data_IF_000677786224
#
_entry.id   IF_000677786224
#
_cell.length_a   1.000
_cell.length_b   1.000
_cell.length_c   1.000
_cell.angle_alpha   90.00
_cell.angle_beta   90.00
_cell.angle_gamma   90.00
#
_symmetry.space_group_name_H-M   'P 1'
#
loop_
_entity.id
_entity.type
_entity.pdbx_description
1 polymer ?
#
# COMPACT_ATOMS: atom_id res chain seq x y z
N UNK A 1 5.64 -78.23 -4.46
CA UNK A 1 4.86 -77.61 -3.93
C UNK A 1 4.94 -76.73 -4.51
N UNK A 2 3.46 -75.67 -4.99
CA UNK A 2 2.71 -74.84 -4.63
C UNK A 2 2.84 -73.60 -4.39
N UNK A 3 2.67 -72.83 -5.58
CA UNK A 3 1.46 -71.92 -5.99
C UNK A 3 1.95 -70.55 -5.67
N UNK A 4 1.46 -69.92 -6.39
CA UNK A 4 0.88 -68.16 -6.63
C UNK A 4 1.98 -67.11 -6.71
N UNK A 5 1.74 -65.96 -6.92
CA UNK A 5 0.85 -65.63 -8.28
C UNK A 5 1.22 -63.88 -8.76
N UNK A 6 0.80 -64.05 -9.68
CA UNK A 6 1.38 -62.81 -10.74
C UNK A 6 0.90 -61.63 -10.47
N UNK A 7 2.11 -60.56 -10.25
CA UNK A 7 1.69 -59.31 -10.44
C UNK A 7 1.21 -58.41 -11.83
N UNK A 8 -0.02 -58.50 -11.54
CA UNK A 8 -0.94 -57.81 -12.70
C UNK A 8 -0.62 -56.57 -12.50
N UNK A 9 -0.48 -55.60 -13.61
CA UNK A 9 -0.49 -54.35 -13.69
C UNK A 9 -1.80 -53.73 -13.30
N UNK A 10 -2.24 -52.99 -12.08
CA UNK A 10 -3.37 -52.26 -12.72
C UNK A 10 -3.13 -50.93 -13.52
N UNK A 11 -4.14 -51.05 -14.76
CA UNK A 11 -4.62 -49.80 -15.50
C UNK A 11 -5.20 -48.52 -14.80
N UNK A 12 -4.80 -47.42 -15.85
CA UNK A 12 -5.89 -46.53 -15.67
C UNK A 12 -4.83 -44.95 -14.60
N UNK A 13 -4.89 -43.92 -14.96
CA UNK A 13 -5.62 -42.62 -15.35
C UNK A 13 -5.24 -42.05 -16.67
N UNK A 14 -5.36 -42.15 -17.85
CA UNK A 14 -5.42 -40.81 -18.69
C UNK A 14 -6.43 -39.63 -18.42
N UNK A 15 -5.38 -38.82 -17.64
CA UNK A 15 -5.94 -37.37 -17.68
C UNK A 15 -5.50 -36.50 -18.32
N UNK A 16 -5.68 -35.78 -19.26
CA UNK A 16 -6.97 -35.37 -19.62
C UNK A 16 -6.47 -33.43 -18.98
N UNK A 17 -6.60 -33.15 -20.43
CA UNK A 17 -6.65 -31.60 -20.02
C UNK A 17 -5.71 -30.89 -19.73
N UNK A 18 -4.66 -29.85 -20.32
CA UNK A 18 -4.18 -28.84 -20.00
C UNK A 18 -5.29 -28.17 -19.70
N UNK A 19 -4.99 -27.96 -18.16
CA UNK A 19 -5.14 -26.52 -17.52
C UNK A 19 -4.44 -25.46 -18.28
N UNK A 20 -5.33 -25.15 -18.97
CA UNK A 20 -5.23 -23.58 -19.35
C UNK A 20 -5.26 -23.19 -18.04
N UNK A 21 -4.21 -22.90 -17.39
CA UNK A 21 -4.45 -21.52 -16.45
C UNK A 21 -4.62 -20.55 -16.97
N UNK A 22 -5.83 -19.97 -17.40
CA UNK A 22 -6.54 -19.02 -17.55
C UNK A 22 -6.45 -17.93 -16.69
N UNK A 23 -5.13 -17.40 -16.90
CA UNK A 23 -4.38 -16.51 -15.66
C UNK A 23 -5.40 -15.02 -16.35
N UNK A 24 -6.91 -15.46 -15.99
CA UNK A 24 -7.90 -14.06 -15.39
C UNK A 24 -7.51 -14.10 -14.13
N UNK A 25 -5.92 -13.78 -13.64
CA UNK A 25 -5.70 -12.93 -12.71
C UNK A 25 -7.39 -11.83 -12.57
N UNK A 26 -8.11 -12.74 -12.02
CA UNK A 26 -9.06 -11.58 -11.23
C UNK A 26 -8.74 -10.94 -10.03
N UNK A 27 -7.93 -9.77 -10.46
CA UNK A 27 -7.91 -8.75 -9.42
C UNK A 27 -9.20 -8.48 -8.85
N UNK A 28 -9.06 -9.48 -7.84
CA UNK A 28 -9.90 -9.30 -6.60
C UNK A 28 -9.24 -7.76 -5.84
N UNK A 29 -9.57 -6.87 -6.15
CA UNK A 29 -9.75 -5.16 -5.46
C UNK A 29 -10.31 -5.93 -4.09
N UNK A 30 -9.20 -5.89 -3.45
CA UNK A 30 -9.73 -5.69 -2.32
C UNK A 30 -10.87 -5.21 -1.13
N UNK A 31 -11.70 -6.14 -0.99
CA UNK A 31 -12.83 -5.32 -0.26
C UNK A 31 -12.24 -4.32 1.07
N UNK A 32 -12.47 -3.17 0.49
CA UNK A 32 -11.05 -2.19 1.56
C UNK A 32 -12.85 -1.81 1.77
N UNK A 33 -13.52 -1.93 3.04
CA UNK A 33 -13.98 -1.89 4.01
C UNK A 33 -13.36 -1.74 5.33
N UNK A 34 -12.85 -0.50 6.65
CA UNK A 34 -13.43 -0.62 7.49
C UNK A 34 -11.89 0.09 8.03
N UNK A 35 -11.14 0.92 7.50
CA UNK A 35 -10.44 1.90 8.07
C UNK A 35 -10.15 3.18 7.18
N UNK A 36 -11.12 4.20 7.36
CA UNK A 36 -11.33 5.37 6.66
C UNK A 36 -10.28 6.04 7.14
N UNK A 37 -9.53 6.04 8.12
CA UNK A 37 -8.42 6.75 8.78
C UNK A 37 -7.34 5.73 9.18
N UNK A 38 -6.15 5.36 8.86
CA UNK A 38 -5.30 5.09 9.15
C UNK A 38 -4.11 5.69 9.67
N UNK A 39 -3.56 5.05 11.05
CA UNK A 39 -2.76 6.14 12.38
C UNK A 39 -1.79 5.06 12.41
N UNK A 40 -0.25 5.56 11.76
CA UNK A 40 0.50 5.56 12.64
C UNK A 40 2.00 6.32 13.29
N UNK A 41 2.23 6.08 14.74
CA UNK A 41 3.45 6.53 15.06
C UNK A 41 4.65 6.38 15.05
N UNK A 42 5.17 8.09 14.51
CA UNK A 42 6.33 8.00 13.68
C UNK A 42 6.85 8.91 14.29
N UNK A 43 8.33 9.21 13.53
CA UNK A 43 9.00 10.15 14.11
C UNK A 43 9.16 11.31 12.58
N UNK A 44 8.82 12.57 12.52
CA UNK A 44 8.86 13.36 11.56
C UNK A 44 10.14 14.23 11.67
N UNK A 45 10.71 14.74 11.07
CA UNK A 45 11.63 16.07 10.92
C UNK A 45 11.16 16.90 9.97
N UNK A 46 11.14 17.83 10.96
CA UNK A 46 10.27 19.43 10.56
C UNK A 46 10.90 20.85 9.83
N UNK A 47 10.65 21.56 9.56
CA UNK A 47 11.01 22.36 8.51
C UNK A 47 12.44 22.90 9.25
N UNK A 48 13.02 23.24 10.62
CA UNK A 48 14.04 23.25 11.26
C UNK A 48 15.07 22.07 11.38
N UNK A 49 14.29 21.15 10.62
CA UNK A 49 15.70 19.74 10.56
C UNK A 49 15.41 19.25 12.15
N UNK A 50 14.34 19.67 13.25
CA UNK A 50 13.89 18.63 14.54
C UNK A 50 13.04 17.66 14.35
N UNK A 51 13.99 16.77 14.80
CA UNK A 51 13.01 15.04 14.74
C UNK A 51 12.41 14.86 16.05
N UNK A 52 10.40 14.91 16.03
CA UNK A 52 9.72 15.34 16.92
C UNK A 52 8.78 13.82 16.77
N UNK A 53 8.30 13.27 17.90
CA UNK A 53 7.25 12.73 17.83
C UNK A 53 5.90 12.92 17.13
N UNK A 54 5.48 12.51 15.96
CA UNK A 54 4.41 12.67 15.47
C UNK A 54 3.40 11.66 14.76
N UNK A 55 1.54 11.53 14.58
CA UNK A 55 1.13 10.67 13.94
C UNK A 55 1.10 10.75 12.68
N UNK A 56 1.10 10.08 11.90
CA UNK A 56 0.86 10.37 10.17
C UNK A 56 -0.67 9.32 10.13
N UNK A 57 -1.66 10.07 10.21
CA UNK A 57 -2.47 9.87 9.59
C UNK A 57 -2.71 9.61 8.10
N UNK A 58 -3.28 8.51 7.39
CA UNK A 58 -3.94 8.83 6.05
C UNK A 58 -5.35 8.63 6.06
N UNK A 59 -5.84 8.93 5.02
CA UNK A 59 -7.01 9.11 5.25
C UNK A 59 -7.92 8.94 3.91
N UNK A 60 -8.38 7.69 3.62
CA UNK A 60 -8.79 7.32 1.87
C UNK A 60 -9.79 8.06 1.90
N UNK A 61 -11.14 8.31 2.50
CA UNK A 61 -12.11 9.45 2.87
C UNK A 61 -11.78 10.44 1.50
N UNK A 62 -10.72 11.40 2.57
CA UNK A 62 -10.43 13.01 1.87
C UNK A 62 -9.34 13.13 0.96
N UNK A 63 -8.94 11.65 0.89
CA UNK A 63 -7.78 11.47 -0.06
C UNK A 63 -6.15 12.14 0.29
N UNK A 64 -6.02 12.45 1.81
CA UNK A 64 -4.73 12.90 2.14
C UNK A 64 -4.19 12.45 3.57
N UNK A 65 -2.95 12.63 3.40
CA UNK A 65 -2.05 12.63 4.96
C UNK A 65 -2.25 13.57 5.50
N UNK A 66 -2.03 12.90 6.96
CA UNK A 66 -2.14 14.45 7.98
C UNK A 66 -1.19 14.07 9.20
N UNK A 67 0.09 14.72 9.45
CA UNK A 67 0.94 14.65 10.08
C UNK A 67 0.74 15.73 11.22
N UNK A 68 0.10 14.57 12.42
CA UNK A 68 0.11 15.42 13.49
C UNK A 68 0.73 15.15 14.60
N UNK A 69 0.98 16.02 16.08
CA UNK A 69 1.42 16.21 17.30
C UNK A 69 0.69 14.92 18.16
N UNK A 70 1.69 14.34 18.38
CA UNK A 70 0.42 13.06 19.21
C UNK A 70 -0.24 13.74 20.14
N UNK A 71 0.45 14.64 21.68
CA UNK A 71 -0.18 15.49 22.70
C UNK A 71 -1.34 15.99 22.62
N UNK A 72 -1.40 16.87 21.41
CA UNK A 72 -2.49 18.04 21.50
C UNK A 72 -3.02 17.80 19.79
N UNK A 73 -2.75 16.71 19.04
CA UNK A 73 -3.77 16.76 17.70
C UNK A 73 -3.18 17.90 16.48
N UNK A 74 -1.85 18.76 16.99
CA UNK A 74 -1.64 19.56 16.17
C UNK A 74 -1.11 19.26 15.20
N UNK A 75 -2.12 19.98 13.53
CA UNK A 75 -1.37 19.66 12.64
C UNK A 75 -0.28 20.52 12.09
N UNK A 76 0.80 19.00 12.00
CA UNK A 76 2.24 19.69 11.25
C UNK A 76 1.77 19.95 9.73
N UNK A 77 1.58 19.58 8.97
CA UNK A 77 1.25 19.09 7.87
C UNK A 77 0.07 18.32 6.90
N UNK A 78 -0.13 18.72 6.17
CA UNK A 78 -1.45 18.03 5.55
C UNK A 78 -1.23 18.07 3.68
N UNK A 79 -1.42 16.66 3.25
CA UNK A 79 -0.70 16.46 2.15
C UNK A 79 -1.70 15.90 1.04
N UNK A 80 -2.80 16.11 0.25
CA UNK A 80 -3.59 16.15 -0.75
C UNK A 80 -2.49 14.83 -1.61
N UNK A 81 -3.33 13.84 -1.74
CA UNK A 81 -2.90 12.68 -2.75
C UNK A 81 -2.74 13.24 -4.21
N UNK A 82 -3.19 14.22 -4.63
CA UNK A 82 -2.80 15.04 -5.72
C UNK A 82 -1.96 15.38 -6.21
N UNK A 83 -0.83 15.95 -4.38
CA UNK A 83 0.41 16.10 -4.53
C UNK A 83 1.47 15.41 -4.30
N UNK A 84 1.44 13.73 -3.94
CA UNK A 84 2.07 12.80 -3.52
C UNK A 84 2.62 12.51 -5.01
N UNK A 85 3.35 11.76 -4.85
CA UNK A 85 3.98 11.16 -6.17
C UNK A 85 4.07 9.61 -5.96
N UNK A 86 5.18 9.41 -5.08
CA UNK A 86 4.65 8.07 -4.24
C UNK A 86 5.34 7.81 -3.00
N UNK A 87 5.55 6.83 -2.14
CA UNK A 87 5.85 6.59 -0.62
C UNK A 87 7.25 5.82 -1.56
N UNK A 88 8.66 5.97 -1.02
CA UNK A 88 9.23 4.79 -0.84
C UNK A 88 10.17 4.91 0.11
N UNK A 89 10.64 3.33 -0.05
CA UNK A 89 11.90 2.97 1.51
C UNK A 89 13.16 3.49 1.30
N UNK A 90 13.68 4.25 2.21
CA UNK A 90 15.03 4.46 2.36
C UNK A 90 16.22 3.45 1.94
N UNK A 91 17.13 3.71 1.36
CA UNK A 91 17.85 2.82 1.05
C UNK A 91 19.52 2.59 2.52
N UNK A 92 19.63 3.49 2.93
CA UNK A 92 20.59 3.87 3.59
C UNK A 92 19.54 3.23 5.12
N UNK A 93 18.42 3.50 5.86
CA UNK A 93 17.75 3.60 7.12
C UNK A 93 16.27 2.72 6.83
N UNK A 94 16.49 1.57 7.35
CA UNK A 94 15.38 0.42 7.58
C UNK A 94 13.96 1.15 8.25
N UNK A 95 14.07 1.94 9.31
CA UNK A 95 12.98 2.53 9.52
C UNK A 95 12.33 3.38 8.77
N UNK A 96 12.91 3.98 7.98
CA UNK A 96 12.47 5.70 7.23
C UNK A 96 11.85 5.25 6.05
N UNK A 97 10.54 6.11 5.72
CA UNK A 97 9.67 6.18 4.65
C UNK A 97 10.11 7.58 3.83
N UNK A 98 10.15 7.53 2.49
CA UNK A 98 10.30 8.43 2.25
C UNK A 98 9.14 9.41 1.16
N UNK A 99 8.21 10.31 1.44
CA UNK A 99 7.21 10.56 0.59
C UNK A 99 7.71 11.35 -0.05
N UNK A 100 7.51 11.57 -1.57
CA UNK A 100 7.83 12.18 -2.73
C UNK A 100 6.69 12.95 -2.78
N UNK A 101 6.71 14.54 -2.80
CA UNK A 101 5.56 15.92 -3.38
C UNK A 101 5.63 16.53 -4.67
N UNK A 102 5.03 16.27 -5.16
CA UNK A 102 4.76 17.49 -6.48
C UNK A 102 5.06 19.13 -5.55
N UNK A 103 6.09 19.81 -5.85
CA UNK A 103 6.50 20.62 -5.29
C UNK A 103 5.73 21.83 -4.99
N UNK A 104 4.45 21.65 -3.89
CA UNK A 104 3.76 22.89 -3.42
C UNK A 104 4.21 23.83 -2.70
N UNK A 105 4.93 23.55 -1.73
CA UNK A 105 5.34 24.79 -0.66
C UNK A 105 7.28 24.42 -0.60
N UNK A 106 8.12 24.55 -1.40
CA UNK A 106 8.96 24.18 -1.67
C UNK A 106 9.79 23.43 -0.78
N UNK A 107 9.54 22.06 -1.00
CA UNK A 107 9.31 20.87 0.04
C UNK A 107 9.40 19.72 -0.87
N UNK A 108 10.23 19.10 -1.45
CA UNK A 108 10.38 17.93 -2.41
C UNK A 108 10.18 16.74 -1.81
N UNK A 109 10.19 16.66 -0.64
CA UNK A 109 9.42 15.48 0.37
C UNK A 109 9.76 15.61 1.91
N UNK A 110 8.87 14.22 1.93
CA UNK A 110 8.45 14.28 3.60
C UNK A 110 9.28 12.89 4.07
N UNK A 111 10.38 13.02 4.96
CA UNK A 111 10.66 11.85 5.89
C UNK A 111 10.57 11.80 6.87
N UNK A 112 9.74 10.24 7.49
CA UNK A 112 9.08 9.62 8.55
C UNK A 112 9.81 8.32 8.62
N UNK A 113 10.18 8.19 10.23
CA UNK A 113 10.81 7.01 10.83
C UNK A 113 9.64 6.15 11.75
N UNK A 114 9.63 5.13 11.83
CA UNK A 114 9.09 4.16 12.27
C UNK A 114 10.25 3.57 13.56
N UNK A 115 9.59 3.56 14.70
CA UNK A 115 10.08 2.99 15.80
C UNK A 115 10.76 1.73 14.85
N UNK A 116 12.02 1.41 15.48
CA UNK A 116 13.21 0.23 15.18
C UNK A 116 12.65 -0.89 15.93
N UNK A 117 11.71 -1.34 16.73
CA UNK A 117 11.16 -2.47 17.18
C UNK A 117 10.04 -3.05 16.37
N UNK A 118 9.62 -2.06 15.10
CA UNK A 118 8.30 -1.99 14.55
C UNK A 118 8.70 -1.64 13.13
N UNK A 119 9.94 -2.30 12.62
CA UNK A 119 10.08 -2.09 11.47
C UNK A 119 9.28 -2.36 10.12
N UNK A 120 8.55 -3.32 10.55
CA UNK A 120 7.83 -4.09 9.50
C UNK A 120 6.75 -2.96 8.94
N UNK A 121 6.34 -2.06 10.04
CA UNK A 121 5.08 -0.96 9.53
C UNK A 121 6.02 -0.10 8.72
N UNK A 122 7.34 -0.06 8.24
CA UNK A 122 7.53 0.36 6.95
C UNK A 122 6.76 -0.17 5.75
N UNK A 123 6.62 -1.11 5.43
CA UNK A 123 5.77 -1.84 4.33
C UNK A 123 4.30 -1.53 4.62
N UNK A 124 3.80 -1.29 5.71
CA UNK A 124 2.58 -1.11 5.65
C UNK A 124 1.94 0.58 5.31
N UNK A 125 3.02 1.51 5.90
CA UNK A 125 2.59 3.11 5.49
C UNK A 125 3.65 2.88 3.74
N UNK A 126 4.43 2.38 2.99
CA UNK A 126 4.42 2.21 2.17
C UNK A 126 3.21 1.85 1.51
N UNK A 127 2.73 0.96 1.45
CA UNK A 127 1.63 -0.05 0.70
C UNK A 127 0.24 0.58 1.15
N UNK A 128 0.18 1.63 1.86
CA UNK A 128 -0.94 2.32 2.61
C UNK A 128 -1.51 3.59 1.68
N UNK A 129 0.19 4.60 1.71
CA UNK A 129 -0.20 5.42 0.89
C UNK A 129 -0.02 5.20 -0.19
N UNK A 130 1.03 4.79 -1.24
CA UNK A 130 0.94 4.33 -2.63
C UNK A 130 -0.69 3.90 -3.27
N UNK A 131 -1.09 2.61 -2.36
CA UNK A 131 -2.51 2.45 -2.74
C UNK A 131 -3.77 3.67 -2.69
N UNK A 132 -3.76 5.18 -1.29
CA UNK A 132 -4.21 5.89 -1.70
C UNK A 132 -3.89 6.79 -3.00
N UNK A 133 -2.75 7.27 -3.50
CA UNK A 133 -2.31 7.72 -4.60
C UNK A 133 -3.15 6.80 -5.96
N UNK A 134 -2.63 5.38 -5.55
CA UNK A 134 -3.42 4.98 -7.10
C UNK A 134 -4.89 5.23 -6.98
N UNK A 135 -5.56 5.24 -5.68
CA UNK A 135 -7.06 5.58 -5.42
C UNK A 135 -7.34 6.76 -6.23
N UNK A 136 -6.71 7.60 -6.27
CA UNK A 136 -6.96 9.23 -6.28
C UNK A 136 -6.48 9.25 -7.96
N UNK A 137 -5.58 8.18 -8.51
CA UNK A 137 -5.45 8.14 -10.02
C UNK A 137 -6.87 7.77 -10.64
N UNK A 138 -7.05 6.57 -10.51
CA UNK A 138 -7.96 6.05 -10.84
C UNK A 138 -9.72 6.69 -10.86
N UNK A 139 -9.81 7.72 -9.84
CA UNK A 139 -10.58 8.37 -9.82
C UNK A 139 -10.38 9.58 -10.91
N UNK A 140 -9.19 9.93 -10.81
CA UNK A 140 -9.40 11.15 -12.56
C UNK A 140 -9.55 10.50 -13.74
N UNK A 141 -9.16 9.36 -13.88
CA UNK A 141 -9.16 8.41 -15.13
C UNK A 141 -10.52 8.48 -15.77
N UNK A 142 -11.70 7.96 -14.10
CA UNK A 142 -12.97 7.87 -14.41
C UNK A 142 -13.63 8.79 -14.47
N UNK A 143 -13.18 10.04 -14.21
CA UNK A 143 -13.60 11.78 -14.48
C UNK A 143 -13.50 11.90 -15.32
N UNK A 144 -12.14 11.40 -16.19
CA UNK A 144 -11.64 12.01 -17.56
C UNK A 144 -12.87 11.12 -18.57
N UNK A 145 -13.25 9.70 -18.56
CA UNK A 145 -13.80 9.13 -19.37
C UNK A 145 -15.62 8.96 -18.70
N UNK A 146 -15.95 10.33 -19.48
CA UNK A 146 -17.62 10.29 -18.67
C UNK A 146 -18.53 8.97 -19.94
N UNK A 147 -18.13 8.31 -20.73
CA UNK A 147 -18.10 7.81 -21.84
C UNK A 147 -18.55 5.97 -21.61
N UNK A 148 -17.50 5.96 -20.54
CA UNK A 148 -17.97 4.61 -20.07
C UNK A 148 -19.15 3.90 -19.14
N UNK A 149 -20.41 4.88 -18.41
CA UNK A 149 -21.43 4.21 -18.23
C UNK A 149 -22.96 4.63 -18.97
N UNK A 150 -22.85 3.39 -20.00
CA UNK A 150 -24.20 3.51 -20.74
C UNK A 150 -23.88 2.69 -21.40
N UNK A 151 -23.78 1.15 -20.62
CA UNK A 151 -24.85 0.20 -21.51
C UNK A 151 -25.59 -0.75 -20.52
#
# INVERSE_FOLDING_TARGET
MTVLGGAALPPFVRIGKLVSLDTKTTYAKPDYDEAKLLTYVVTFRNGIGVKVPTDLNINYDKLEITLTEPDNGKNVATIPASQIIQAIPSQNVASQVTILVANVKGRESYKVWVPLDEIRRVNYILRDINKMVELYRDLLEENANPFMTAY
#
